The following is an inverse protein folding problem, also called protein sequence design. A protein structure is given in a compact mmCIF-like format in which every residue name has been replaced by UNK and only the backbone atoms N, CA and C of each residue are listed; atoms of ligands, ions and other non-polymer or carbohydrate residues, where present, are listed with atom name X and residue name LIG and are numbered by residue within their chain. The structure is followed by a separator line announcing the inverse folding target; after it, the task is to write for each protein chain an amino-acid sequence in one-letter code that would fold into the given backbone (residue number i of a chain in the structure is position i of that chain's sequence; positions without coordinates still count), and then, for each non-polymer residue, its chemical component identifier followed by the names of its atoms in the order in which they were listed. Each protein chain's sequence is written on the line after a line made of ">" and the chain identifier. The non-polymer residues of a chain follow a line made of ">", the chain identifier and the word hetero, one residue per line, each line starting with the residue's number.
data_IF_131980172133
#
_entry.id   IF_131980172133
#
_cell.length_a   1.000
_cell.length_b   1.000
_cell.length_c   1.000
_cell.angle_alpha   90.00
_cell.angle_beta   90.00
_cell.angle_gamma   90.00
#
_symmetry.space_group_name_H-M   'P 1'
#
loop_
_entity.id
_entity.type
_entity.pdbx_description
1 polymer ?
#
# COMPACT_ATOMS: atom_id res chain seq x y z
N UNK A 1 1.66 -21.91 9.50
CA UNK A 1 0.91 -22.43 10.72
C UNK A 1 1.96 -21.07 12.02
N UNK A 2 3.01 -21.25 12.08
CA UNK A 2 3.84 -20.41 12.77
C UNK A 2 3.93 -19.15 12.89
N UNK A 3 4.28 -18.26 11.04
CA UNK A 3 3.77 -17.21 10.50
C UNK A 3 2.26 -16.82 11.23
N UNK A 4 1.38 -17.28 10.96
CA UNK A 4 -0.18 -17.09 11.98
C UNK A 4 0.16 -16.17 13.21
N UNK A 5 0.42 -17.48 14.42
CA UNK A 5 0.49 -17.13 15.57
C UNK A 5 1.46 -16.09 15.62
N UNK A 6 2.44 -16.12 15.29
CA UNK A 6 3.51 -14.92 15.26
C UNK A 6 2.65 -13.67 14.89
N UNK A 7 2.22 -13.43 13.96
CA UNK A 7 1.17 -12.60 13.21
C UNK A 7 0.14 -11.94 14.55
N UNK A 8 -0.33 -12.91 14.83
CA UNK A 8 -1.61 -12.93 15.82
C UNK A 8 -1.20 -12.04 17.10
N UNK A 9 -0.14 -12.75 17.28
CA UNK A 9 0.33 -12.07 18.82
C UNK A 9 0.79 -10.59 18.79
N UNK A 10 1.32 -10.28 17.70
CA UNK A 10 2.02 -9.01 17.07
C UNK A 10 0.72 -7.73 17.23
N UNK A 11 -0.17 -8.65 16.41
CA UNK A 11 -1.36 -7.60 16.40
C UNK A 11 -1.88 -7.23 17.65
N UNK A 12 -2.22 -8.33 18.48
CA UNK A 12 -2.85 -7.98 19.36
C UNK A 12 -1.98 -6.79 20.47
N UNK A 13 -0.74 -6.73 20.35
CA UNK A 13 -0.04 -5.95 21.20
C UNK A 13 0.07 -4.62 20.13
N UNK A 14 0.09 -4.51 19.01
CA UNK A 14 -0.21 -3.57 18.15
C UNK A 14 -1.71 -2.65 18.47
N UNK A 15 -2.76 -3.33 18.67
CA UNK A 15 -3.86 -2.96 18.85
C UNK A 15 -4.12 -2.24 20.18
N UNK A 16 -3.57 -3.21 20.82
CA UNK A 16 -3.09 -2.40 22.52
C UNK A 16 -2.63 -1.32 22.55
N UNK A 17 -1.24 -0.92 21.95
CA UNK A 17 -0.58 0.22 21.62
C UNK A 17 -1.40 1.39 21.05
N UNK A 18 -2.10 0.55 19.74
CA UNK A 18 -3.26 1.72 19.50
C UNK A 18 -3.97 2.39 20.44
N UNK A 19 -5.01 1.68 21.02
CA UNK A 19 -6.01 2.04 21.57
C UNK A 19 -5.54 2.64 22.94
N UNK A 20 -4.53 2.45 23.59
CA UNK A 20 -3.65 3.45 24.74
C UNK A 20 -3.26 4.62 24.34
N UNK A 21 -2.81 4.86 22.79
CA UNK A 21 -3.12 6.05 22.29
C UNK A 21 -4.03 6.94 22.11
N UNK A 22 -5.11 6.53 21.50
CA UNK A 22 -6.43 6.86 21.31
C UNK A 22 -8.18 6.28 21.88
N UNK A 23 -7.40 6.84 23.09
CA UNK A 23 -8.39 6.37 24.10
C UNK A 23 -9.73 6.62 23.97
N UNK A 24 -10.07 8.37 23.49
CA UNK A 24 -11.31 8.25 23.16
C UNK A 24 -12.28 8.50 21.72
N UNK A 25 -11.65 6.70 21.14
CA UNK A 25 -12.17 6.77 19.53
C UNK A 25 -13.69 6.10 19.72
N UNK A 26 -14.33 6.73 19.19
CA UNK A 26 -15.57 6.26 19.07
C UNK A 26 -15.49 4.48 18.61
N UNK A 27 -14.87 4.19 17.80
CA UNK A 27 -14.73 3.37 17.16
C UNK A 27 -13.30 2.39 16.69
N UNK A 28 -12.81 1.90 16.48
CA UNK A 28 -11.44 1.57 15.38
C UNK A 28 -12.17 0.60 14.50
N UNK A 29 -11.01 0.64 13.23
CA UNK A 29 -11.15 -0.31 12.45
C UNK A 29 -9.86 -0.65 11.68
N UNK A 30 -9.23 -2.16 12.75
CA UNK A 30 -8.11 -2.58 12.84
C UNK A 30 -7.99 -3.00 11.01
N UNK A 31 -6.78 -2.62 10.64
CA UNK A 31 -6.12 -2.84 9.81
C UNK A 31 -4.50 -3.20 9.24
N UNK A 32 -3.80 -4.34 8.29
CA UNK A 32 -2.58 -4.97 8.71
C UNK A 32 -2.42 -5.86 7.15
N UNK A 33 -2.15 -6.80 7.54
CA UNK A 33 -1.90 -7.77 6.63
C UNK A 33 -3.37 -8.80 6.43
N UNK A 34 -3.86 -9.07 4.95
CA UNK A 34 -5.39 -9.38 4.86
C UNK A 34 -4.86 -11.08 5.14
N UNK A 35 -3.79 -12.19 4.56
CA UNK A 35 -3.78 -13.52 4.74
C UNK A 35 -2.38 -13.67 5.07
N UNK A 36 -1.31 -13.78 6.20
CA UNK A 36 -0.58 -13.72 7.20
C UNK A 36 0.44 -14.90 6.31
N UNK A 37 -0.09 -16.19 5.92
CA UNK A 37 0.69 -16.85 5.18
C UNK A 37 1.15 -16.74 3.69
N UNK A 38 0.10 -15.91 3.41
CA UNK A 38 0.24 -16.23 2.29
C UNK A 38 1.11 -14.78 1.45
N UNK A 39 0.84 -13.74 2.69
CA UNK A 39 2.07 -12.40 2.77
C UNK A 39 3.23 -13.17 2.76
N UNK A 40 3.67 -13.63 3.69
CA UNK A 40 5.11 -14.43 3.94
C UNK A 40 5.42 -15.28 2.92
N UNK A 41 4.92 -15.70 2.95
CA UNK A 41 5.66 -16.88 1.40
C UNK A 41 5.51 -15.94 -0.18
N UNK A 42 4.63 -14.52 -0.03
CA UNK A 42 4.88 -13.95 -1.11
C UNK A 42 6.46 -13.47 -1.45
N UNK A 43 7.15 -13.63 -2.72
CA UNK A 43 9.01 -12.86 -2.70
C UNK A 43 8.69 -11.56 -3.05
N UNK A 44 7.71 -10.81 -3.70
CA UNK A 44 7.33 -9.37 -3.25
C UNK A 44 5.84 -8.57 -2.83
N UNK A 45 6.50 -8.29 -1.56
CA UNK A 45 5.45 -7.88 -0.41
C UNK A 45 5.06 -7.01 -0.72
N UNK A 46 4.16 -6.66 -0.54
CA UNK A 46 3.19 -4.91 -1.35
C UNK A 46 2.65 -4.53 -0.05
N UNK A 47 2.66 -3.06 0.38
CA UNK A 47 1.95 -2.54 1.38
C UNK A 47 0.98 -1.49 0.85
N UNK A 48 -0.16 -1.55 0.57
CA UNK A 48 -0.84 -0.28 0.39
C UNK A 48 -1.10 0.22 1.54
N UNK A 49 -1.12 1.58 1.48
CA UNK A 49 -0.88 3.13 2.50
C UNK A 49 -1.83 3.81 2.29
N UNK A 50 -3.14 4.09 2.79
CA UNK A 50 -4.45 5.11 2.52
C UNK A 50 -4.55 5.97 3.47
N UNK A 51 -5.42 6.87 3.45
CA UNK A 51 -5.59 7.99 4.49
C UNK A 51 -6.43 7.49 5.38
N UNK A 52 -7.44 7.47 5.13
CA UNK A 52 -8.56 6.83 6.40
C UNK A 52 -9.67 5.51 6.34
N UNK A 53 -9.73 4.91 6.96
CA UNK A 53 -11.14 3.77 7.15
C UNK A 53 -12.27 4.66 7.33
N UNK A 54 -13.40 4.41 6.70
CA UNK A 54 -14.54 4.92 7.25
C UNK A 54 -15.61 3.88 7.59
N UNK A 55 -16.24 4.07 8.59
CA UNK A 55 -17.71 3.31 9.01
C UNK A 55 -18.07 3.64 10.16
N UNK A 56 -19.18 3.59 10.94
CA UNK A 56 -19.84 3.94 11.95
C UNK A 56 -19.62 3.27 13.30
N UNK A 57 -19.17 1.62 13.06
CA UNK A 57 -18.62 0.77 13.74
C UNK A 57 -16.91 0.10 13.85
N UNK A 58 -16.39 -0.42 14.99
CA UNK A 58 -15.61 -1.23 14.76
C UNK A 58 -15.57 -2.59 14.45
N UNK A 59 -14.59 -2.91 13.65
CA UNK A 59 -14.26 -3.98 12.88
C UNK A 59 -13.01 -4.35 12.36
N UNK A 60 -12.65 -5.84 12.14
CA UNK A 60 -11.67 -5.72 11.15
C UNK A 60 -11.52 -5.34 9.28
N UNK A 61 -10.82 -4.33 9.28
CA UNK A 61 -10.74 -4.11 7.75
C UNK A 61 -10.44 -5.39 6.90
N UNK A 62 -9.50 -5.83 6.71
CA UNK A 62 -8.71 -7.26 6.35
C UNK A 62 -9.95 -9.13 6.80
N UNK A 63 -9.62 -8.60 8.02
CA UNK A 63 -10.10 -10.02 8.39
C UNK A 63 -11.88 -10.47 8.12
N UNK A 64 -12.91 -9.00 9.05
CA UNK A 64 -13.76 -9.76 9.35
C UNK A 64 -14.60 -8.78 7.36
N UNK A 65 -13.80 -7.26 6.98
CA UNK A 65 -14.34 -7.13 5.11
C UNK A 65 -13.62 -7.86 4.51
N UNK A 66 -12.32 -7.64 3.90
CA UNK A 66 -11.99 -8.39 2.75
C UNK A 66 -11.35 -9.62 2.74
N UNK A 67 -10.53 -10.39 3.66
CA UNK A 67 -10.70 -11.85 3.93
C UNK A 67 -11.89 -12.53 3.63
N UNK A 68 -12.92 -11.98 4.56
CA UNK A 68 -14.13 -12.49 4.71
C UNK A 68 -15.16 -12.25 3.53
N UNK A 69 -15.10 -11.49 2.53
CA UNK A 69 -15.55 -10.85 1.32
C UNK A 69 -15.17 -12.12 0.45
N UNK A 70 -13.96 -12.50 0.04
CA UNK A 70 -13.01 -13.42 -0.93
C UNK A 70 -13.44 -14.46 -0.12
N UNK A 71 -13.11 -14.98 0.98
CA UNK A 71 -13.48 -16.69 1.25
C UNK A 71 -15.36 -16.64 0.68
N UNK A 72 -15.89 -15.61 1.28
CA UNK A 72 -17.52 -15.89 0.67
C UNK A 72 -17.81 -15.79 -1.03
N UNK A 73 -16.44 -15.76 -1.73
CA UNK A 73 -16.73 -15.15 -3.27
C UNK A 73 -17.11 -14.30 -3.44
N UNK A 74 -17.21 -13.63 -2.81
CA UNK A 74 -17.86 -12.27 -3.12
C UNK A 74 -16.59 -11.12 -3.26
N UNK A 75 -16.43 -10.45 -4.86
CA UNK A 75 -15.59 -9.54 -4.90
C UNK A 75 -15.70 -8.55 -4.39
N UNK A 76 -14.56 -8.32 -3.05
CA UNK A 76 -15.06 -6.64 -2.23
C UNK A 76 -14.69 -5.23 -3.06
N UNK A 77 -14.28 -5.44 -4.31
CA UNK A 77 -13.79 -4.03 -4.91
C UNK A 77 -14.49 -4.15 -6.25
N UNK A 78 -15.58 -4.80 -6.52
CA UNK A 78 -16.39 -4.75 -7.57
C UNK A 78 -16.31 -3.19 -7.77
N UNK A 79 -17.14 -2.67 -6.76
CA UNK A 79 -17.49 -1.41 -6.48
C UNK A 79 -17.03 -0.12 -5.82
N UNK A 80 -15.65 -0.47 -5.49
CA UNK A 80 -14.61 0.25 -5.25
C UNK A 80 -13.49 0.65 -5.37
N UNK A 81 -14.07 1.94 -6.28
CA UNK A 81 -12.56 2.24 -7.22
C UNK A 81 -11.37 2.36 -6.80
N UNK A 82 -11.21 2.97 -5.20
CA UNK A 82 -9.96 2.92 -4.85
C UNK A 82 -9.10 1.87 -4.55
N UNK A 83 -9.82 0.50 -4.15
CA UNK A 83 -9.05 -0.43 -4.28
C UNK A 83 -9.31 -1.11 -5.21
N UNK A 84 -10.09 -1.76 -6.18
CA UNK A 84 -9.67 -1.81 -7.31
C UNK A 84 -8.55 -0.88 -8.43
N UNK A 85 -8.12 0.13 -8.73
CA UNK A 85 -7.03 1.21 -8.44
C UNK A 85 -5.37 0.89 -7.84
N UNK A 86 -6.06 0.32 -6.66
CA UNK A 86 -4.37 -0.01 -6.05
C UNK A 86 -4.21 -1.47 -6.71
N UNK A 87 -5.11 -2.20 -6.78
CA UNK A 87 -4.80 -3.82 -7.32
C UNK A 87 -4.29 -3.49 -8.32
N UNK A 88 -4.79 -2.76 -9.65
CA UNK A 88 -4.20 -2.70 -11.00
C UNK A 88 -2.83 -2.22 -10.47
N UNK A 89 -2.65 -1.14 -9.76
CA UNK A 89 -1.30 -0.77 -9.57
C UNK A 89 -0.21 -1.97 -9.16
N UNK A 90 -0.83 -2.81 -8.20
CA UNK A 90 -0.02 -4.30 -7.93
C UNK A 90 0.07 -5.12 -8.78
N UNK A 91 -0.94 -5.25 -9.88
CA UNK A 91 -0.96 -5.45 -10.75
C UNK A 91 0.35 -5.83 -11.89
N UNK A 92 0.56 -4.03 -11.80
CA UNK A 92 1.54 -3.38 -12.86
C UNK A 92 2.93 -3.75 -12.50
N UNK A 93 3.05 -3.40 -11.13
CA UNK A 93 4.33 -4.10 -10.29
C UNK A 93 4.95 -5.29 -10.85
N UNK A 94 3.87 -6.12 -10.15
CA UNK A 94 4.25 -7.81 -10.28
C UNK A 94 4.57 -8.00 -11.99
N UNK A 95 3.62 -7.67 -12.57
CA UNK A 95 4.26 -7.61 -14.26
C UNK A 95 5.15 -7.49 -14.48
N UNK A 96 5.73 -6.31 -13.97
CA UNK A 96 7.25 -5.94 -14.69
C UNK A 96 8.25 -6.25 -14.14
N UNK A 97 7.98 -6.86 -12.79
CA UNK A 97 8.84 -7.43 -11.80
C UNK A 97 9.06 -9.18 -12.34
N UNK A 98 7.96 -9.78 -12.47
CA UNK A 98 8.08 -11.21 -13.07
C UNK A 98 8.34 -11.19 -14.80
N UNK A 99 8.47 -10.32 -15.46
CA UNK A 99 9.21 -10.04 -16.59
C UNK A 99 10.69 -10.31 -16.58
N UNK A 100 11.63 -10.85 -17.50
CA UNK A 100 12.95 -11.38 -17.84
C UNK A 100 13.63 -10.16 -17.75
N UNK A 101 13.20 -8.35 -17.61
CA UNK A 101 14.68 -7.84 -17.72
C UNK A 101 12.92 -6.66 -17.57
N UNK A 102 13.20 -5.15 -17.15
CA UNK A 102 12.26 -3.82 -17.28
C UNK A 102 12.43 -3.55 -18.97
N UNK A 103 13.49 -3.80 -19.46
CA UNK A 103 13.65 -3.26 -20.81
C UNK A 103 13.00 -3.74 -21.90
N UNK A 104 12.74 -5.16 -21.49
CA UNK A 104 11.78 -5.85 -22.69
C UNK A 104 10.27 -5.58 -22.43
N UNK A 105 10.18 -4.87 -21.45
CA UNK A 105 8.50 -5.08 -21.38
C UNK A 105 8.30 -3.49 -21.45
N UNK A 106 7.07 -3.32 -22.99
CA UNK A 106 6.59 -2.59 -23.66
C UNK A 106 5.10 -1.55 -22.27
N UNK A 107 4.84 -0.57 -22.74
CA UNK A 107 4.29 0.13 -22.15
C UNK A 107 2.58 -0.39 -22.69
N UNK A 108 2.24 -1.10 -23.72
CA UNK A 108 1.48 -1.63 -24.42
C UNK A 108 1.42 -3.21 -23.75
N UNK A 109 2.14 -3.57 -23.24
CA UNK A 109 2.35 -4.85 -22.76
C UNK A 109 1.67 -4.77 -21.36
N UNK A 110 1.86 -4.11 -20.58
CA UNK A 110 1.57 -3.15 -18.99
C UNK A 110 0.26 -3.14 -19.12
N UNK A 111 0.08 -2.13 -20.03
CA UNK A 111 -1.99 -1.75 -19.96
C UNK A 111 -2.40 -2.98 -20.16
N UNK A 112 -2.30 -3.92 -21.55
CA UNK A 112 -2.90 -5.46 -21.82
C UNK A 112 -3.11 -6.17 -20.69
N UNK A 113 -1.98 -6.49 -20.02
CA UNK A 113 -2.38 -7.42 -19.01
C UNK A 113 -2.92 -6.75 -17.72
N UNK A 114 -2.76 -5.24 -17.65
CA UNK A 114 -3.77 -5.09 -16.77
C UNK A 114 -4.94 -4.97 -16.58
N UNK A 115 -5.35 -4.15 -18.16
CA UNK A 115 -6.75 -4.37 -19.08
C UNK A 115 -7.88 -6.18 -19.14
N UNK A 116 -6.49 -6.75 -19.71
CA UNK A 116 -7.12 -8.17 -19.13
C UNK A 116 -7.06 -8.76 -18.12
N UNK A 117 -6.43 -8.88 -16.72
CA UNK A 117 -6.72 -9.78 -15.73
C UNK A 117 -8.60 -9.54 -14.99
N UNK A 118 -8.57 -10.83 -15.08
CA UNK A 118 -9.71 -11.40 -14.54
C UNK A 118 -9.75 -10.97 -12.89
N UNK A 119 -10.63 -11.21 -12.56
CA UNK A 119 -11.54 -10.64 -10.84
C UNK A 119 -10.78 -11.43 -10.36
N UNK A 120 -10.45 -13.04 -10.61
CA UNK A 120 -9.95 -13.93 -9.86
C UNK A 120 -8.36 -13.66 -9.49
N UNK A 121 -7.82 -12.89 -10.50
CA UNK A 121 -6.60 -12.70 -10.41
C UNK A 121 -6.22 -11.55 -8.90
N UNK A 122 -6.91 -10.98 -9.79
CA UNK A 122 -7.63 -9.27 -8.69
C UNK A 122 -7.14 -9.62 -6.96
N UNK A 123 -8.53 -10.75 -6.96
CA UNK A 123 -8.66 -11.32 -5.68
C UNK A 123 -6.92 -12.01 -5.15
N UNK A 124 -6.56 -12.94 -5.52
CA UNK A 124 -5.42 -13.33 -5.41
C UNK A 124 -4.35 -12.70 -5.20
N UNK A 125 -3.70 -11.21 -6.04
CA UNK A 125 -2.86 -11.06 -5.64
C UNK A 125 -3.35 -9.73 -4.05
N UNK A 126 -4.67 -9.61 -3.94
CA UNK A 126 -5.09 -8.63 -2.82
C UNK A 126 -4.75 -9.77 -1.68
N UNK A 127 -4.90 -10.36 -1.94
CA UNK A 127 -4.56 -11.65 -0.64
C UNK A 127 -3.46 -11.73 -0.53
N UNK A 128 -2.51 -11.46 -1.08
CA UNK A 128 -0.92 -11.48 -0.72
C UNK A 128 -0.48 -9.64 -0.54
N UNK A 129 -1.53 -8.62 -0.84
CA UNK A 129 -1.01 -7.56 0.22
C UNK A 129 -1.00 -7.33 1.52
N UNK A 130 -0.31 -6.56 2.38
CA UNK A 130 -0.75 -5.67 3.38
C UNK A 130 -1.43 -4.42 2.98
N UNK A 131 -2.42 -3.85 3.68
CA UNK A 131 -3.48 -3.03 3.10
C UNK A 131 -3.65 -2.42 4.84
N UNK A 132 -3.07 -1.04 5.24
CA UNK A 132 -3.10 -0.27 5.90
C UNK A 132 -3.71 1.54 6.00
N UNK A 133 -4.00 1.79 6.89
CA UNK A 133 -4.55 2.92 6.39
C UNK A 133 -3.87 4.08 7.77
N UNK A 134 -3.77 5.28 7.62
CA UNK A 134 -3.12 6.32 8.35
C UNK A 134 -3.64 6.47 9.84
N UNK A 135 -5.32 6.79 9.76
CA UNK A 135 -6.05 7.06 10.39
C UNK A 135 -6.87 5.87 10.55
N UNK A 136 -7.18 4.98 11.72
CA UNK A 136 -7.49 3.67 12.16
C UNK A 136 -8.65 4.00 12.93
N UNK A 137 -9.35 5.21 13.28
CA UNK A 137 -10.68 5.26 14.18
C UNK A 137 -11.44 6.96 13.81
N UNK A 138 -12.65 6.99 14.04
CA UNK A 138 -13.30 7.94 13.67
C UNK A 138 -13.02 9.27 12.19
N UNK A 139 -13.09 7.88 11.36
CA UNK A 139 -12.77 8.33 9.95
C UNK A 139 -13.97 8.93 9.75
N UNK A 140 -13.51 10.15 8.26
CA UNK A 140 -14.59 10.53 7.57
C UNK A 140 -15.28 10.38 6.10
N UNK A 141 -16.32 10.29 5.35
CA UNK A 141 -16.58 10.52 4.20
C UNK A 141 -15.46 11.26 3.61
N UNK A 142 -15.36 12.47 3.81
CA UNK A 142 -13.80 13.19 2.99
C UNK A 142 -13.09 13.28 4.43
N UNK A 143 -11.29 13.14 3.79
CA UNK A 143 -10.90 13.02 4.53
C UNK A 143 -10.28 14.64 4.60
N UNK A 144 -10.18 14.84 6.18
CA UNK A 144 -9.25 16.79 6.00
C UNK A 144 -8.09 16.32 6.43
N UNK A 145 -7.12 16.67 5.64
CA UNK A 145 -5.73 16.79 5.60
C UNK A 145 -5.02 16.91 7.43
N UNK A 146 -5.06 18.22 7.95
CA UNK A 146 -4.86 18.46 9.36
C UNK A 146 -4.95 17.33 10.13
N UNK A 147 -6.32 17.14 9.84
CA UNK A 147 -6.98 15.98 10.83
C UNK A 147 -6.14 14.33 10.45
N UNK A 148 -5.74 14.37 9.33
CA UNK A 148 -4.96 12.96 9.29
C UNK A 148 -3.52 13.06 10.08
N UNK A 149 -3.01 14.89 9.38
CA UNK A 149 -1.79 14.99 9.98
C UNK A 149 -1.62 14.77 11.77
N UNK A 150 -2.25 14.92 12.15
CA UNK A 150 -2.37 14.92 13.84
C UNK A 150 -3.02 13.52 14.23
N UNK A 151 -3.56 13.06 13.81
CA UNK A 151 -3.33 11.34 13.58
C UNK A 151 -2.12 10.35 13.12
N UNK A 152 -1.46 10.80 12.71
CA UNK A 152 -0.40 10.50 11.21
C UNK A 152 1.06 10.61 12.79
N UNK A 153 0.80 12.33 13.43
CA UNK A 153 2.03 12.22 14.26
C UNK A 153 1.66 11.33 15.84
N UNK A 154 0.23 11.46 16.11
CA UNK A 154 -0.21 10.87 16.91
C UNK A 154 0.16 9.24 17.10
N UNK A 155 0.03 8.65 15.94
CA UNK A 155 0.03 7.17 16.00
C UNK A 155 1.34 6.57 14.99
N UNK A 156 2.38 7.64 14.95
CA UNK A 156 3.68 7.17 14.25
C UNK A 156 4.19 6.16 14.67
N UNK A 157 3.92 5.91 15.74
CA UNK A 157 4.63 4.14 16.40
C UNK A 157 4.24 3.10 15.97
N UNK A 158 2.82 3.38 15.88
CA UNK A 158 1.80 2.32 14.97
C UNK A 158 2.09 1.86 13.67
N UNK A 159 2.20 3.12 13.16
CA UNK A 159 2.64 2.84 11.65
C UNK A 159 3.90 2.55 11.32
N UNK A 160 5.32 3.00 11.93
CA UNK A 160 6.73 2.46 12.02
C UNK A 160 6.33 0.80 11.89
N UNK A 161 5.84 0.30 13.51
CA UNK A 161 5.58 -0.85 13.83
C UNK A 161 5.22 -2.02 12.86
N UNK A 162 3.92 -1.42 12.20
CA UNK A 162 3.38 -1.63 10.77
C UNK A 162 4.01 -1.81 9.91
N UNK A 163 5.09 -1.07 9.39
CA UNK A 163 5.71 -1.32 8.36
C UNK A 163 7.36 -2.41 8.57
N UNK A 164 7.91 -1.92 9.44
CA UNK A 164 8.82 -3.16 10.52
C UNK A 164 8.49 -4.32 10.27
N UNK A 165 7.07 -4.63 11.07
CA UNK A 165 6.66 -5.99 11.17
C UNK A 165 6.69 -6.72 9.85
N UNK A 166 5.23 -6.04 8.86
CA UNK A 166 5.17 -6.41 7.73
C UNK A 166 6.36 -6.46 6.67
N UNK A 167 7.64 -5.47 6.61
CA UNK A 167 8.67 -5.99 6.31
C UNK A 167 8.08 -6.06 4.62
N UNK A 168 7.79 -5.02 4.34
CA UNK A 168 7.14 -4.66 2.58
C UNK A 168 8.69 -4.72 1.60
N UNK A 169 8.33 -4.99 0.47
CA UNK A 169 9.09 -4.73 -0.36
C UNK A 169 9.22 -3.32 -0.97
N UNK A 170 7.69 -2.25 -1.40
CA UNK A 170 7.18 -1.78 -1.92
C UNK A 170 6.25 -1.21 -0.73
N UNK A 171 5.97 0.55 -0.81
CA UNK A 171 5.10 1.04 -0.08
C UNK A 171 4.10 1.26 -0.94
N UNK A 172 2.79 1.37 -1.43
CA UNK A 172 2.16 2.06 -2.26
C UNK A 172 1.01 3.10 -1.18
N UNK A 173 1.61 4.04 -1.93
CA UNK A 173 1.10 5.57 -0.76
C UNK A 173 -0.30 5.69 -1.79
N UNK A 174 -1.21 6.42 -0.96
CA UNK A 174 -2.52 6.71 -1.95
C UNK A 174 -2.83 8.66 -1.68
N UNK A 175 -1.72 9.32 -1.88
CA UNK A 175 -1.55 11.04 -1.46
C UNK A 175 -1.67 11.01 -0.24
N UNK A 176 -0.45 10.14 0.34
CA UNK A 176 -0.39 10.29 1.61
C UNK A 176 0.94 10.94 2.14
N UNK A 177 1.76 10.64 1.30
CA UNK A 177 3.29 11.08 1.67
C UNK A 177 2.75 13.03 1.77
N UNK A 178 2.92 13.74 1.09
CA UNK A 178 2.52 14.88 0.81
C UNK A 178 2.04 15.74 1.86
N UNK A 179 2.27 16.35 3.03
CA UNK A 179 1.28 16.85 3.51
C UNK A 179 0.83 16.12 5.01
N UNK A 180 1.19 14.85 5.18
CA UNK A 180 0.39 13.92 5.89
C UNK A 180 1.52 13.41 6.92
N UNK A 181 2.37 12.91 5.97
CA UNK A 181 3.85 12.36 6.63
C UNK A 181 5.09 12.58 6.22
N UNK A 182 5.22 13.55 5.93
CA UNK A 182 6.37 13.98 5.49
C UNK A 182 7.76 14.45 6.33
N UNK A 183 6.63 14.91 7.36
CA UNK A 183 7.29 15.29 8.31
C UNK A 183 7.62 14.60 9.45
N UNK A 184 7.07 13.35 9.21
CA UNK A 184 7.04 12.19 10.54
C UNK A 184 7.83 10.81 10.48
N UNK A 185 8.42 10.96 9.18
CA UNK A 185 9.57 9.60 8.80
C UNK A 185 10.80 10.50 8.28
N UNK A 186 12.08 9.87 8.44
CA UNK A 186 13.11 10.01 7.45
C UNK A 186 13.13 9.62 6.41
N UNK A 187 13.59 10.69 5.26
CA UNK A 187 13.62 10.18 4.26
C UNK A 187 14.50 10.23 3.29
N UNK A 188 14.99 8.80 2.78
CA UNK A 188 16.60 8.92 1.99
C UNK A 188 16.93 9.98 0.76
N UNK A 189 16.96 8.88 -0.45
CA UNK A 189 16.86 9.53 -1.83
C UNK A 189 15.74 9.45 -2.44
N UNK A 190 15.34 10.53 -3.14
CA UNK A 190 14.69 11.06 -3.81
C UNK A 190 14.79 10.08 -5.05
N UNK A 191 14.12 8.92 -5.80
CA UNK A 191 14.48 8.38 -6.50
C UNK A 191 13.90 8.35 -8.09
N UNK A 192 12.75 8.74 -7.86
CA UNK A 192 12.07 9.51 -8.96
C UNK A 192 10.92 10.26 -8.72
N UNK A 193 11.01 11.66 -9.45
CA UNK A 193 9.60 12.96 -9.39
C UNK A 193 10.00 13.92 -10.06
N UNK A 194 11.10 14.56 -9.66
CA UNK A 194 11.89 15.69 -9.99
C UNK A 194 11.43 17.09 -9.82
N UNK A 195 12.06 18.10 -9.96
CA UNK A 195 11.41 19.56 -9.72
C UNK A 195 9.88 19.41 -10.79
N UNK A 196 8.96 19.50 -10.13
CA UNK A 196 7.83 19.99 -11.06
C UNK A 196 6.63 18.96 -10.42
N UNK A 197 5.05 19.30 -11.36
CA UNK A 197 4.39 18.36 -10.69
C UNK A 197 4.38 17.01 -11.79
N UNK A 198 4.66 15.82 -10.88
CA UNK A 198 4.63 14.34 -11.38
C UNK A 198 3.36 13.67 -10.91
N UNK A 199 2.83 12.61 -11.17
CA UNK A 199 1.63 12.02 -10.48
C UNK A 199 2.07 11.12 -9.77
N UNK A 200 3.51 11.01 -10.03
CA UNK A 200 4.35 9.42 -9.37
C UNK A 200 5.55 9.85 -8.67
N UNK A 201 6.10 9.92 -7.43
CA UNK A 201 6.92 9.93 -7.07
C UNK A 201 7.88 8.96 -6.12
N UNK A 202 9.05 8.33 -6.32
CA UNK A 202 9.62 7.58 -5.75
C UNK A 202 10.52 7.97 -4.54
N UNK A 203 10.61 7.55 -3.44
CA UNK A 203 11.35 7.74 -2.13
C UNK A 203 11.60 6.70 -1.70
N UNK A 204 12.78 7.02 -1.02
CA UNK A 204 12.97 5.47 0.17
C UNK A 204 12.89 6.44 1.41
N UNK A 205 11.70 5.77 1.97
CA UNK A 205 11.44 5.76 3.74
C UNK A 205 12.25 5.04 4.46
N UNK A 206 12.93 5.54 5.10
CA UNK A 206 13.98 5.38 6.01
C UNK A 206 13.27 5.08 7.97
N UNK A 207 13.38 3.27 8.35
CA UNK A 207 12.89 3.25 9.77
C UNK A 207 13.91 2.44 10.14
N UNK A 208 14.61 2.80 11.39
CA UNK A 208 16.16 2.68 12.19
C UNK A 208 16.96 2.38 11.36
N UNK A 209 17.54 3.10 10.14
CA UNK A 209 18.39 2.62 9.11
C UNK A 209 18.47 2.07 7.70
N UNK A 210 16.61 0.92 7.85
CA UNK A 210 16.29 0.37 6.47
C UNK A 210 15.58 1.35 5.84
N UNK A 211 15.94 1.08 4.85
CA UNK A 211 14.88 1.62 3.54
C UNK A 211 14.60 0.98 2.88
N UNK A 212 12.92 1.57 2.75
CA UNK A 212 11.54 0.95 2.25
C UNK A 212 11.50 1.82 0.80
N UNK A 213 11.20 1.00 -0.36
CA UNK A 213 10.69 1.75 -1.23
C UNK A 213 8.73 2.45 -1.31
N UNK A 214 9.18 3.68 -1.46
CA UNK A 214 7.82 4.33 -1.00
C UNK A 214 7.42 5.02 -2.55
N UNK A 215 6.36 4.27 -3.20
CA UNK A 215 5.65 5.54 -4.22
C UNK A 215 4.39 5.75 -3.69
N UNK A 216 4.97 7.10 -3.94
CA UNK A 216 3.14 8.31 -3.77
C UNK A 216 2.97 8.54 -5.27
N UNK A 217 1.52 8.70 -4.75
CA UNK A 217 0.82 8.38 -6.25
C UNK A 217 -0.23 9.35 -5.93
N UNK A 218 -1.06 10.23 -6.40
CA UNK A 218 -2.17 10.62 -6.26
C UNK A 218 -3.22 9.33 -5.60
N UNK A 219 -4.25 9.74 -4.88
CA UNK A 219 -5.40 9.04 -4.27
C UNK A 219 -6.05 8.29 -5.84
N UNK A 220 -5.95 7.15 -5.66
CA UNK A 220 -6.96 5.95 -6.98
C UNK A 220 -8.20 7.10 -6.89
N UNK A 221 -9.03 7.17 -6.46
CA UNK A 221 -9.99 8.00 -6.52
C UNK A 221 -10.06 9.40 -7.56
N UNK A 222 -8.77 9.70 -7.47
CA UNK A 222 -8.50 11.17 -8.36
C UNK A 222 -8.37 10.39 -9.98
N UNK A 223 -8.38 9.73 -10.43
CA UNK A 223 -7.83 8.70 -11.47
C UNK A 223 -8.83 9.64 -12.62
N UNK A 224 -10.08 9.96 -12.21
CA UNK A 224 -11.13 10.57 -13.15
C UNK A 224 -10.88 12.11 -13.50
N UNK A 225 -9.86 13.31 -12.94
CA UNK A 225 -9.46 14.13 -13.17
C UNK A 225 -7.99 14.07 -14.03
N UNK A 226 -7.67 13.13 -14.50
CA UNK A 226 -6.77 13.01 -15.58
C UNK A 226 -6.97 13.24 -17.13
N UNK A 227 -7.42 14.49 -16.74
CA UNK A 227 -8.12 15.12 -18.43
C UNK A 227 -9.20 14.47 -18.88
N UNK A 228 -9.62 15.66 -19.77
CA UNK A 228 -10.64 15.41 -21.05
C UNK A 228 -11.14 14.03 -21.70
N UNK A 229 -10.34 13.10 -21.66
CA UNK A 229 -10.32 11.58 -21.87
C UNK A 229 -11.52 10.66 -21.45
N UNK A 230 -12.37 9.71 -21.37
CA UNK A 230 -13.21 8.71 -21.18
C UNK A 230 -12.19 8.30 -19.76
N UNK A 231 -12.96 7.39 -19.11
CA UNK A 231 -12.08 6.96 -17.44
C UNK A 231 -11.30 5.78 -18.15
N UNK A 232 -11.16 5.06 -18.86
CA UNK A 232 -10.33 3.91 -19.10
C UNK A 232 -8.77 4.45 -19.69
N UNK A 233 -9.18 5.93 -20.38
CA UNK A 233 -7.79 6.55 -20.97
C UNK A 233 -7.02 7.00 -19.56
N UNK A 234 -7.78 7.68 -18.58
CA UNK A 234 -7.52 8.38 -17.21
C UNK A 234 -6.62 7.41 -16.49
N UNK A 235 -7.44 6.56 -16.86
CA UNK A 235 -6.45 4.99 -15.76
C UNK A 235 -5.66 4.59 -16.21
N UNK A 236 -5.28 4.14 -17.89
CA UNK A 236 -4.10 3.72 -18.42
C UNK A 236 -3.12 4.87 -18.39
N UNK A 237 -3.20 6.22 -18.48
CA UNK A 237 -1.78 6.81 -17.89
C UNK A 237 -1.73 6.69 -16.82
N UNK A 238 -2.54 6.60 -15.94
CA UNK A 238 -1.95 6.83 -14.36
C UNK A 238 -1.24 5.17 -14.43
N UNK A 239 -1.17 4.31 -14.53
CA UNK A 239 -0.31 2.98 -14.97
C UNK A 239 0.57 3.07 -15.46
N UNK A 240 0.48 4.29 -17.12
CA UNK A 240 1.80 4.23 -17.74
C UNK A 240 2.82 4.83 -17.05
N UNK A 241 2.12 6.21 -15.81
CA UNK A 241 3.42 6.66 -15.52
C UNK A 241 3.95 6.07 -14.13
N UNK A 242 3.42 5.49 -13.33
CA UNK A 242 4.19 3.91 -12.37
C UNK A 242 5.05 3.77 -12.98
N UNK A 243 4.34 2.40 -14.50
CA UNK A 243 5.71 1.99 -15.29
C UNK A 243 6.92 2.55 -15.63
N UNK A 244 6.79 4.25 -15.99
CA UNK A 244 7.64 5.51 -16.43
C UNK A 244 8.52 4.92 -15.18
N UNK A 245 8.30 5.52 -14.06
CA UNK A 245 9.21 5.74 -12.90
C UNK A 245 9.68 4.96 -12.67
N UNK A 246 9.38 3.15 -12.53
CA UNK A 246 9.87 1.63 -12.17
C UNK A 246 10.99 1.91 -13.30
N UNK A 247 10.90 1.84 -14.51
CA UNK A 247 11.88 1.42 -15.31
C UNK A 247 12.74 2.95 -15.29
N UNK A 248 12.93 3.85 -14.69
CA UNK A 248 13.85 5.04 -14.70
C UNK A 248 14.43 4.41 -13.53
N UNK A 249 14.01 4.38 -12.17
CA UNK A 249 14.88 3.69 -10.96
C UNK A 249 15.62 2.72 -11.28
N UNK A 250 15.26 1.24 -12.28
CA UNK A 250 15.73 0.14 -12.60
C UNK A 250 17.22 0.93 -13.13
N UNK A 251 16.70 1.82 -14.53
CA UNK A 251 17.82 1.92 -15.73
C UNK A 251 19.28 3.04 -14.74
N UNK A 252 18.72 3.38 -13.59
CA UNK A 252 19.60 4.26 -12.92
C UNK A 252 20.44 3.66 -11.76
N UNK A 253 19.46 3.00 -11.22
CA UNK A 253 20.10 1.48 -9.79
C UNK A 253 19.84 0.03 -10.90
N UNK A 254 20.58 -0.14 -11.53
CA UNK A 254 19.99 -1.97 -11.88
C UNK A 254 19.72 -2.87 -10.47
N UNK A 255 19.18 -3.51 -10.49
CA UNK A 255 18.98 -4.48 -9.92
C UNK A 255 18.50 -4.11 -8.55
N UNK A 256 17.76 -2.74 -8.11
CA UNK A 256 17.24 -2.10 -7.17
C UNK A 256 15.73 -2.72 -6.57
N UNK A 257 15.20 -2.82 -7.83
CA UNK A 257 13.74 -3.72 -7.17
C UNK A 257 14.08 -5.02 -7.29
N UNK A 258 14.91 -5.96 -7.39
CA UNK A 258 15.20 -7.28 -7.26
C UNK A 258 15.71 -7.31 -5.90
N UNK A 259 17.07 -6.42 -5.64
CA UNK A 259 17.00 -6.33 -3.91
C UNK A 259 16.43 -6.56 -2.51
N UNK A 260 14.90 -5.88 -3.26
CA UNK A 260 13.86 -5.46 -2.19
C UNK A 260 13.25 -6.84 -2.14
N UNK A 261 13.22 -7.92 -2.86
CA UNK A 261 12.75 -8.87 -3.27
C UNK A 261 12.97 -10.19 -2.22
N UNK A 262 12.13 -10.70 -1.57
CA UNK A 262 12.04 -11.73 -0.59
C UNK A 262 12.26 -11.57 0.91
N UNK A 263 12.34 -10.55 0.95
CA UNK A 263 12.66 -9.44 2.29
C UNK A 263 11.24 -10.87 3.45
N UNK A 264 12.07 -11.14 4.35
CA UNK A 264 11.46 -11.99 5.58
C UNK A 264 10.68 -10.69 6.24
N UNK A 265 9.66 -11.52 6.64
CA UNK A 265 8.56 -10.72 7.28
C UNK A 265 8.02 -10.97 8.80
N UNK A 266 7.52 -10.65 9.96
CA UNK A 266 7.25 -11.30 10.81
C UNK A 266 8.24 -11.59 12.06
N UNK A 267 9.82 -10.96 11.48
CA UNK A 267 10.74 -11.98 12.43
C UNK A 267 11.37 -10.88 13.51
N UNK A 268 10.63 -8.90 13.72
CA UNK A 268 11.59 -8.60 15.06
C UNK A 268 10.16 -7.68 14.90
N UNK A 269 9.72 -7.77 16.34
CA UNK A 269 8.84 -6.70 17.31
C UNK A 269 9.34 -5.78 17.82
N UNK A 270 9.36 -4.33 17.58
CA UNK A 270 9.71 -3.56 18.65
C UNK A 270 8.51 -3.27 19.94
N UNK A 271 7.28 -4.23 19.55
CA UNK A 271 6.20 -4.38 20.54
C UNK A 271 6.74 -5.07 21.74
N UNK A 272 7.44 -5.01 23.18
CA UNK A 272 7.11 -6.03 24.56
C UNK A 272 6.12 -6.45 25.10
#
# INVERSE_FOLDING_TARGET
>A
MENILEYNNWEDKLWALYNSIFKDASYTITDGVIFPDKYASTPFKVMIMNREAYDEKSYSLNQDGIAKEIGEGIIPFKDQITLRSHLRQYLSLIHLLSNKGFNEVSEKEVIDFVNQSDNDDLVYYLSNAAYINIKKSDGKKRSVRSDLKEYAKKGIEVLKEQIRFCNPSVILGGDVCYNIIDNLFDWGEELYGGDGYNPVKIYELVIDGKSYPFIDMFHPSRTQNYKDGDEKESMSMYFLELFKAMISVEKTRPGYWSSHMNNKCFETSALK
#
